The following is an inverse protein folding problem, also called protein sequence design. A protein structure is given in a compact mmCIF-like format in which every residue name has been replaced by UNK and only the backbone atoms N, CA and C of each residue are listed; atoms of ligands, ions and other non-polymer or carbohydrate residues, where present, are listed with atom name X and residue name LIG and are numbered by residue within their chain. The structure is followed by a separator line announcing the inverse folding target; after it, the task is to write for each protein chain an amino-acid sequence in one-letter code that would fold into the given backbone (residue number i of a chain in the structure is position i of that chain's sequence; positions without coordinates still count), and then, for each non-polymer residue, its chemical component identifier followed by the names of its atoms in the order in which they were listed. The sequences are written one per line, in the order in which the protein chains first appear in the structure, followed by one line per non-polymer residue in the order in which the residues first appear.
data_IF_369515868284
#
_entry.id   IF_369515868284
#
_cell.length_a   1.000
_cell.length_b   1.000
_cell.length_c   1.000
_cell.angle_alpha   90.00
_cell.angle_beta   90.00
_cell.angle_gamma   90.00
#
_symmetry.space_group_name_H-M   'P 1'
#
loop_
_entity.id
_entity.type
_entity.pdbx_description
1 polymer ?
#
# COMPACT_ATOMS: atom_id res chain seq x y z
N UNK A 1 -31.42 21.97 64.61
CA UNK A 1 -31.02 22.27 63.54
C UNK A 1 -30.40 20.97 63.12
N UNK A 2 -30.30 20.68 61.28
CA UNK A 2 -29.78 20.72 60.44
C UNK A 2 -30.68 20.63 59.00
N UNK A 3 -30.70 21.66 58.01
CA UNK A 3 -31.48 21.46 57.29
C UNK A 3 -30.53 20.99 55.90
N UNK A 4 -31.24 20.25 55.07
CA UNK A 4 -30.63 19.42 54.39
C UNK A 4 -30.18 20.60 52.82
N UNK A 5 -29.69 20.65 52.05
CA UNK A 5 -29.10 21.82 51.55
C UNK A 5 -30.48 21.17 49.89
N UNK A 6 -30.96 22.34 49.20
CA UNK A 6 -32.08 22.47 48.24
C UNK A 6 -30.37 21.91 46.84
N UNK A 7 -31.24 21.58 45.87
CA UNK A 7 -30.15 21.61 44.92
C UNK A 7 -30.18 22.84 43.80
N UNK A 8 -29.35 23.38 43.03
CA UNK A 8 -29.02 24.88 42.73
C UNK A 8 -30.33 24.62 41.36
N UNK A 9 -31.27 25.44 41.59
CA UNK A 9 -31.60 25.64 39.90
C UNK A 9 -31.15 25.73 38.71
N UNK A 10 -31.50 24.87 37.84
CA UNK A 10 -30.42 24.97 36.31
C UNK A 10 -29.77 23.89 35.96
N UNK A 11 -30.02 22.57 36.17
CA UNK A 11 -29.79 21.40 35.72
C UNK A 11 -30.57 20.65 34.67
N UNK A 12 -30.79 20.25 33.43
CA UNK A 12 -31.32 20.21 32.56
C UNK A 12 -31.63 18.30 33.17
N UNK A 13 -32.55 18.19 32.34
CA UNK A 13 -33.84 16.77 33.41
C UNK A 13 -32.43 15.38 33.00
N UNK A 14 -32.48 14.74 33.67
CA UNK A 14 -31.71 13.34 33.39
C UNK A 14 -32.51 12.63 32.37
N UNK A 15 -31.87 12.70 31.27
CA UNK A 15 -32.75 11.48 30.15
C UNK A 15 -32.11 9.89 30.62
N UNK A 16 -33.96 9.34 31.18
CA UNK A 16 -33.48 8.01 31.27
C UNK A 16 -33.08 7.34 29.99
N UNK A 17 -32.37 6.68 29.94
CA UNK A 17 -32.04 5.54 28.98
C UNK A 17 -32.43 4.57 28.89
N UNK A 18 -33.33 4.32 27.83
CA UNK A 18 -33.63 3.34 27.49
C UNK A 18 -33.20 2.37 27.23
N UNK A 19 -32.73 1.28 27.21
CA UNK A 19 -32.00 0.04 27.47
C UNK A 19 -32.84 -0.14 25.66
N UNK A 20 -32.31 -0.50 24.57
CA UNK A 20 -32.40 -0.67 23.23
C UNK A 20 -32.03 -2.64 23.59
N UNK A 21 -33.22 -3.26 23.81
CA UNK A 21 -32.93 -4.59 23.80
C UNK A 21 -33.03 -4.97 21.97
N UNK A 22 -31.79 -5.31 21.52
CA UNK A 22 -31.43 -6.18 20.52
C UNK A 22 -32.38 -7.51 20.26
N UNK A 23 -33.13 -7.67 19.12
CA UNK A 23 -33.71 -8.42 19.12
C UNK A 23 -32.79 -9.33 17.75
N UNK A 24 -31.93 -10.44 18.44
CA UNK A 24 -31.60 -11.38 17.67
C UNK A 24 -32.63 -12.10 16.64
N UNK A 25 -32.62 -11.88 15.01
CA UNK A 25 -32.87 -12.51 14.05
C UNK A 25 -32.20 -13.72 13.90
N UNK A 26 -32.54 -14.62 14.49
CA UNK A 26 -32.86 -16.53 14.20
C UNK A 26 -32.57 -16.17 12.30
N UNK A 27 -31.60 -16.28 11.47
CA UNK A 27 -31.66 -16.63 10.32
C UNK A 27 -31.57 -17.92 10.21
N UNK A 28 -32.69 -18.23 9.91
CA UNK A 28 -32.77 -19.72 9.55
C UNK A 28 -32.74 -20.07 8.04
N UNK A 29 -31.51 -20.88 8.27
CA UNK A 29 -30.40 -21.71 7.44
C UNK A 29 -31.38 -23.12 6.71
N UNK A 30 -32.51 -22.93 6.95
CA UNK A 30 -33.17 -24.85 6.87
C UNK A 30 -34.24 -24.82 5.77
N UNK A 31 -33.58 -23.84 4.79
CA UNK A 31 -34.17 -24.09 2.87
C UNK A 31 -33.62 -23.91 2.10
N UNK A 32 -32.03 -24.21 2.68
CA UNK A 32 -30.77 -24.74 1.40
C UNK A 32 -31.23 -26.13 0.73
N UNK A 33 -31.73 -26.41 0.33
CA UNK A 33 -31.88 -27.76 -0.67
C UNK A 33 -30.55 -28.23 -1.12
N UNK A 34 -29.82 -28.97 -0.37
CA UNK A 34 -28.37 -29.62 -0.93
C UNK A 34 -28.47 -30.50 -2.35
N UNK A 35 -28.62 -29.89 -3.33
CA UNK A 35 -28.48 -30.70 -4.88
C UNK A 35 -27.33 -31.44 -4.77
N UNK A 36 -26.69 -32.83 -4.87
CA UNK A 36 -25.97 -33.54 -4.67
C UNK A 36 -25.42 -33.36 -6.19
N UNK A 37 -24.13 -33.13 -6.32
CA UNK A 37 -23.48 -33.56 -7.27
C UNK A 37 -24.14 -34.86 -8.18
N UNK A 38 -24.71 -34.70 -9.36
CA UNK A 38 -24.57 -36.05 -10.18
C UNK A 38 -23.28 -35.84 -10.68
N UNK A 39 -22.87 -37.20 -10.95
CA UNK A 39 -21.14 -37.87 -11.46
C UNK A 39 -22.37 -37.94 -12.77
N UNK A 40 -21.85 -37.05 -13.61
CA UNK A 40 -21.63 -37.15 -15.31
C UNK A 40 -20.47 -37.60 -15.43
N UNK A 41 -20.24 -38.57 -16.05
CA UNK A 41 -19.31 -39.66 -16.49
C UNK A 41 -20.15 -39.81 -18.12
N UNK A 42 -18.92 -39.34 -19.16
CA UNK A 42 -19.28 -39.18 -20.19
C UNK A 42 -19.19 -37.81 -21.12
N UNK A 43 -17.92 -36.94 -21.07
CA UNK A 43 -17.75 -36.59 -22.20
C UNK A 43 -15.80 -36.68 -22.70
N UNK A 44 -15.84 -37.35 -23.61
CA UNK A 44 -15.03 -38.33 -24.55
C UNK A 44 -14.23 -36.30 -24.78
N UNK A 45 -12.68 -36.33 -23.83
CA UNK A 45 -11.66 -35.52 -24.48
C UNK A 45 -11.27 -35.70 -26.39
N UNK A 46 -10.57 -34.44 -26.45
CA UNK A 46 -10.25 -34.52 -27.63
C UNK A 46 -8.62 -35.20 -27.59
N UNK A 47 -8.65 -36.37 -28.88
CA UNK A 47 -7.55 -36.65 -28.57
C UNK A 47 -5.93 -35.66 -29.01
N UNK A 48 -5.64 -35.93 -28.09
CA UNK A 48 -3.97 -35.21 -27.89
C UNK A 48 -3.19 -35.77 -29.00
N UNK A 49 -2.64 -35.37 -30.57
CA UNK A 49 -2.16 -36.10 -31.56
C UNK A 49 -0.63 -35.30 -30.38
N UNK A 50 0.15 -36.52 -29.59
CA UNK A 50 1.74 -36.35 -28.85
C UNK A 50 2.39 -35.25 -30.71
N UNK A 51 2.48 -34.14 -30.19
CA UNK A 51 3.54 -33.57 -31.21
C UNK A 51 4.86 -33.07 -29.91
N UNK A 52 5.47 -34.21 -30.06
CA UNK A 52 6.64 -34.11 -29.50
C UNK A 52 7.30 -32.79 -29.87
N UNK A 53 7.70 -32.02 -29.34
CA UNK A 53 8.49 -30.89 -30.40
C UNK A 53 9.63 -31.28 -29.23
N UNK A 54 10.58 -31.94 -29.53
CA UNK A 54 12.10 -32.13 -29.30
C UNK A 54 13.15 -30.64 -29.09
N UNK A 55 12.97 -29.86 -27.80
CA UNK A 55 13.16 -28.83 -27.93
C UNK A 55 15.00 -29.13 -27.55
N UNK A 56 16.12 -29.22 -28.24
CA UNK A 56 16.87 -29.48 -28.00
C UNK A 56 18.05 -28.53 -26.91
N UNK A 57 17.68 -29.05 -25.75
CA UNK A 57 18.66 -28.29 -25.02
C UNK A 57 20.27 -28.57 -24.74
N UNK A 58 21.03 -28.43 -25.72
CA UNK A 58 22.18 -29.32 -26.58
C UNK A 58 22.99 -27.96 -26.51
N UNK A 59 22.00 -26.71 -26.82
CA UNK A 59 22.85 -25.21 -27.37
C UNK A 59 23.67 -24.41 -25.86
N UNK A 60 22.87 -24.76 -24.41
CA UNK A 60 23.56 -24.10 -23.42
C UNK A 60 24.76 -24.89 -22.52
N UNK A 61 25.41 -24.91 -23.25
CA UNK A 61 26.99 -25.33 -22.61
C UNK A 61 27.82 -24.15 -22.49
N UNK A 62 26.92 -23.72 -21.66
CA UNK A 62 27.68 -22.24 -21.24
C UNK A 62 27.50 -22.73 -19.20
N UNK A 63 28.79 -23.24 -18.97
CA UNK A 63 29.15 -23.36 -17.61
C UNK A 63 30.20 -22.95 -17.97
N UNK A 64 30.60 -21.63 -16.98
CA UNK A 64 31.88 -20.86 -16.79
C UNK A 64 32.31 -21.76 -15.57
N UNK A 65 34.10 -22.65 -16.43
CA UNK A 65 34.95 -23.34 -15.98
C UNK A 65 35.22 -22.08 -13.90
N UNK A 66 34.97 -22.32 -13.23
CA UNK A 66 35.95 -21.83 -12.25
C UNK A 66 37.16 -22.16 -12.12
N UNK A 67 38.04 -21.56 -12.78
CA UNK A 67 39.50 -21.69 -11.88
C UNK A 67 39.16 -21.17 -10.34
N UNK A 68 39.73 -22.21 -10.01
CA UNK A 68 40.18 -21.49 -8.11
C UNK A 68 41.15 -20.16 -8.18
N UNK A 69 41.33 -19.50 -9.47
CA UNK A 69 41.83 -18.35 -9.18
C UNK A 69 42.24 -17.60 -7.83
N UNK A 70 43.31 -17.35 -7.43
CA UNK A 70 43.53 -16.74 -6.16
C UNK A 70 42.73 -15.00 -5.73
N UNK A 71 42.09 -15.43 -4.80
CA UNK A 71 41.62 -14.19 -4.52
C UNK A 71 42.70 -12.75 -3.62
N UNK A 72 43.71 -12.76 -4.73
CA UNK A 72 44.06 -11.82 -4.15
C UNK A 72 43.64 -10.43 -4.36
N UNK A 73 43.05 -9.96 -2.87
CA UNK A 73 43.25 -8.05 -2.39
C UNK A 73 43.46 -7.24 -3.53
N UNK A 74 41.68 -7.12 -4.21
CA UNK A 74 41.42 -6.07 -4.92
C UNK A 74 40.40 -5.56 -4.46
N UNK A 75 40.46 -4.26 -4.18
CA UNK A 75 40.09 -2.64 -3.45
C UNK A 75 37.90 -2.71 -2.74
N UNK A 76 37.84 -2.61 -1.62
CA UNK A 76 36.84 -1.77 -1.28
C UNK A 76 35.42 -1.54 -2.30
N UNK A 77 34.18 -1.66 -3.18
CA UNK A 77 33.38 -1.04 -4.23
C UNK A 77 33.53 0.16 -3.77
N UNK A 78 33.87 1.18 -4.26
CA UNK A 78 33.58 2.70 -4.54
C UNK A 78 32.28 2.84 -4.14
N UNK A 79 31.91 3.50 -2.93
CA UNK A 79 30.45 3.53 -2.61
C UNK A 79 29.91 4.07 -3.68
N UNK A 80 28.45 3.25 -4.37
CA UNK A 80 27.48 4.18 -5.22
C UNK A 80 27.15 5.61 -4.94
N UNK A 81 27.22 6.35 -5.62
CA UNK A 81 27.05 7.68 -5.44
C UNK A 81 25.76 8.19 -4.62
N UNK A 82 25.63 8.46 -3.63
CA UNK A 82 25.02 8.64 -2.57
C UNK A 82 23.84 9.64 -3.17
N UNK A 83 22.66 8.87 -3.13
CA UNK A 83 21.20 9.94 -3.37
C UNK A 83 21.87 11.79 -3.42
N UNK A 84 20.97 12.41 -4.20
CA UNK A 84 21.02 14.15 -4.22
C UNK A 84 21.13 14.56 -2.68
N UNK A 85 22.56 15.41 -1.81
CA UNK A 85 22.18 15.52 -0.59
C UNK A 85 20.76 16.56 -0.01
N UNK A 86 19.85 16.72 -1.30
CA UNK A 86 18.75 17.50 -0.70
C UNK A 86 18.02 17.13 0.34
N UNK A 87 17.56 15.70 1.28
CA UNK A 87 17.72 15.07 1.69
C UNK A 87 17.78 15.16 3.51
N UNK A 88 18.81 15.45 3.89
CA UNK A 88 19.55 15.08 5.17
C UNK A 88 19.05 15.52 6.14
N UNK A 89 18.38 16.70 6.14
CA UNK A 89 17.71 17.73 7.03
C UNK A 89 16.20 17.09 6.68
N UNK A 90 15.74 16.86 8.26
CA UNK A 90 14.40 16.44 8.52
C UNK A 90 13.77 14.85 8.25
N UNK A 91 14.95 13.75 8.48
CA UNK A 91 14.08 12.67 8.48
C UNK A 91 13.52 12.24 10.01
N UNK A 92 12.22 11.42 10.09
CA UNK A 92 11.91 11.48 11.00
C UNK A 92 11.47 9.29 11.41
N UNK A 93 11.65 9.32 12.60
CA UNK A 93 10.96 7.40 12.45
C UNK A 93 9.89 7.11 11.89
N UNK A 94 8.80 7.65 12.24
CA UNK A 94 8.08 7.96 11.94
C UNK A 94 7.27 8.70 10.77
N UNK A 95 6.50 8.34 9.87
CA UNK A 95 5.70 9.04 9.15
C UNK A 95 4.64 10.17 9.63
N UNK A 96 4.94 11.13 9.21
CA UNK A 96 4.31 12.84 10.19
C UNK A 96 3.78 13.61 8.45
N UNK A 97 2.05 13.55 8.90
CA UNK A 97 1.38 14.19 7.70
C UNK A 97 1.40 15.60 8.05
N UNK A 98 1.82 16.45 9.17
CA UNK A 98 2.31 17.69 9.52
C UNK A 98 3.50 18.51 8.57
N UNK A 99 3.84 16.98 8.18
CA UNK A 99 5.08 17.46 7.34
C UNK A 99 4.84 17.59 6.16
N UNK A 100 4.00 16.97 5.44
CA UNK A 100 3.31 16.80 3.89
C UNK A 100 3.64 18.25 2.87
N UNK A 101 4.35 18.02 2.08
CA UNK A 101 4.31 19.03 1.13
C UNK A 101 3.98 18.53 -0.33
N UNK A 102 3.59 19.77 -1.02
CA UNK A 102 3.33 19.70 -2.45
C UNK A 102 4.41 20.17 -3.28
N UNK A 103 5.09 19.26 -3.65
CA UNK A 103 5.93 19.79 -4.54
C UNK A 103 5.47 21.12 -5.72
N UNK A 104 6.67 21.54 -6.51
CA UNK A 104 5.75 22.50 -7.50
C UNK A 104 5.62 21.99 -8.36
N UNK A 105 4.59 22.55 -9.37
CA UNK A 105 3.87 22.33 -10.38
C UNK A 105 4.80 22.36 -11.24
N UNK A 106 5.46 21.27 -12.12
CA UNK A 106 6.31 21.24 -13.20
C UNK A 106 7.21 20.44 -13.43
N UNK A 107 7.41 19.49 -12.85
CA UNK A 107 8.09 18.21 -13.36
C UNK A 107 7.62 16.38 -13.23
N UNK A 108 6.49 16.17 -13.73
CA UNK A 108 6.59 15.04 -13.80
C UNK A 108 6.25 15.06 -15.94
N UNK A 109 6.61 13.85 -16.68
CA UNK A 109 5.52 13.86 -17.88
C UNK A 109 3.85 13.85 -17.49
N UNK A 110 3.33 14.53 -17.97
CA UNK A 110 1.91 14.03 -17.74
C UNK A 110 1.49 13.23 -18.24
N UNK A 111 0.80 12.38 -17.14
CA UNK A 111 -0.07 10.97 -17.49
C UNK A 111 -0.16 10.66 -19.34
N UNK A 112 0.36 9.50 -19.60
CA UNK A 112 0.54 8.83 -21.09
C UNK A 112 -1.04 9.43 -21.41
N UNK A 113 -1.51 9.95 -22.83
CA UNK A 113 -3.03 10.39 -22.60
C UNK A 113 -4.17 9.07 -22.74
N UNK A 114 -3.73 7.62 -22.46
CA UNK A 114 -4.79 6.66 -22.03
C UNK A 114 -4.22 6.24 -20.89
N UNK A 115 -3.36 6.64 -19.78
CA UNK A 115 -3.26 5.98 -18.63
C UNK A 115 -4.80 6.52 -17.39
N UNK A 116 -5.79 5.40 -17.32
CA UNK A 116 -6.39 5.70 -16.20
C UNK A 116 -5.89 5.88 -14.71
N UNK A 117 -4.75 6.34 -14.64
CA UNK A 117 -3.78 6.87 -13.07
C UNK A 117 -4.27 8.75 -12.82
N UNK A 118 -4.32 8.62 -11.70
CA UNK A 118 -4.00 10.42 -11.18
C UNK A 118 -3.05 11.06 -11.54
N UNK A 119 -2.90 12.47 -11.72
CA UNK A 119 -1.55 13.07 -12.31
C UNK A 119 -0.88 13.44 -10.98
N UNK A 120 -1.33 12.73 -10.37
CA UNK A 120 -0.81 12.98 -8.74
C UNK A 120 -0.75 12.04 -8.20
N UNK A 121 0.57 11.62 -7.51
CA UNK A 121 1.60 10.63 -6.30
C UNK A 121 1.69 11.02 -5.15
N UNK A 122 1.49 10.12 -3.79
CA UNK A 122 1.82 10.72 -2.72
C UNK A 122 3.47 9.54 -2.36
N UNK A 123 4.47 10.45 -2.10
CA UNK A 123 5.70 9.40 -1.91
C UNK A 123 6.66 9.86 -0.46
N UNK A 124 6.84 9.18 0.11
CA UNK A 124 8.18 9.04 1.21
C UNK A 124 9.03 7.96 0.91
N UNK A 125 10.35 8.32 1.13
CA UNK A 125 11.59 7.19 0.72
C UNK A 125 11.99 7.47 2.70
N UNK A 126 11.94 5.93 2.98
CA UNK A 126 12.68 5.66 4.01
C UNK A 126 14.30 5.22 4.11
N UNK A 127 15.11 5.21 4.70
CA UNK A 127 16.51 5.34 4.61
C UNK A 127 16.62 4.91 6.37
N UNK A 128 17.43 3.95 6.72
CA UNK A 128 17.65 3.45 8.17
C UNK A 128 18.76 4.09 8.90
N UNK A 129 20.08 4.40 7.96
CA UNK A 129 21.07 4.94 8.32
C UNK A 129 20.92 6.42 8.58
N UNK A 130 19.92 7.02 7.91
CA UNK A 130 19.98 8.42 7.27
C UNK A 130 18.55 8.76 8.97
N UNK A 131 18.09 8.21 10.20
CA UNK A 131 17.13 8.64 10.70
C UNK A 131 15.63 8.51 9.71
N UNK A 132 15.24 7.67 9.01
CA UNK A 132 14.06 7.15 8.85
C UNK A 132 12.99 7.88 7.51
N UNK A 133 11.98 8.23 7.67
CA UNK A 133 11.30 8.72 6.68
C UNK A 133 11.40 10.16 6.44
N UNK A 134 11.68 10.57 5.22
CA UNK A 134 11.40 11.80 4.77
C UNK A 134 9.61 12.73 5.15
N UNK A 135 10.18 13.79 4.99
CA UNK A 135 8.67 14.31 4.55
C UNK A 135 7.88 13.41 3.52
N UNK A 136 6.49 13.32 3.65
CA UNK A 136 5.49 13.10 2.69
C UNK A 136 5.83 13.71 1.71
N UNK A 137 5.38 13.90 0.49
CA UNK A 137 5.49 14.57 -0.75
C UNK A 137 4.11 14.33 -1.54
N UNK A 138 2.92 15.14 -2.03
CA UNK A 138 2.61 15.08 -2.95
C UNK A 138 3.17 15.71 -4.40
N UNK A 139 3.39 14.89 -5.80
CA UNK A 139 4.00 15.26 -6.79
C UNK A 139 3.16 14.88 -7.55
N UNK A 140 3.77 15.08 -8.85
CA UNK A 140 3.28 14.75 -10.49
C UNK A 140 3.85 12.85 -10.40
N UNK A 141 3.00 12.16 -10.82
CA UNK A 141 3.06 11.06 -11.31
C UNK A 141 3.60 10.85 -12.41
N UNK A 142 5.23 9.80 -11.99
CA UNK A 142 6.44 9.91 -12.66
C UNK A 142 6.69 8.56 -12.82
N UNK A 143 7.36 7.77 -14.01
CA UNK A 143 7.99 6.76 -13.38
C UNK A 143 8.73 6.28 -12.17
N UNK A 144 8.78 4.99 -11.24
CA UNK A 144 9.91 4.82 -10.64
C UNK A 144 10.85 4.48 -11.39
N UNK A 145 12.36 4.67 -10.87
CA UNK A 145 13.63 4.62 -11.02
C UNK A 145 14.32 3.49 -10.40
N UNK A 146 13.92 2.30 -10.24
CA UNK A 146 15.00 1.34 -9.49
C UNK A 146 15.69 0.65 -10.00
N UNK A 147 16.83 0.21 -9.14
CA UNK A 147 18.25 -0.42 -9.62
C UNK A 147 17.63 -2.00 -9.97
N UNK A 148 18.36 -2.42 -10.69
CA UNK A 148 17.81 -3.98 -11.44
C UNK A 148 17.65 -5.03 -10.61
N UNK A 149 18.77 -5.02 -9.62
CA UNK A 149 18.77 -5.60 -8.31
C UNK A 149 17.95 -5.28 -7.06
N UNK A 150 16.82 -4.43 -7.42
CA UNK A 150 16.12 -4.01 -6.20
C UNK A 150 15.34 -5.38 -5.36
N UNK A 151 15.38 -5.17 -4.20
CA UNK A 151 15.00 -6.46 -3.34
C UNK A 151 13.48 -6.54 -3.64
N UNK A 152 12.31 -5.60 -3.93
CA UNK A 152 11.35 -5.32 -4.69
C UNK A 152 10.86 -6.20 -5.56
N UNK A 153 12.21 -6.58 -6.75
CA UNK A 153 11.93 -7.42 -7.84
C UNK A 153 12.43 -8.79 -7.99
N UNK A 154 12.97 -9.19 -6.86
CA UNK A 154 13.50 -10.52 -6.41
C UNK A 154 13.66 -11.37 -5.81
N UNK A 155 12.85 -10.44 -4.22
CA UNK A 155 13.12 -11.05 -2.93
C UNK A 155 11.60 -10.73 -2.53
N UNK A 156 10.42 -10.15 -3.18
CA UNK A 156 8.86 -9.92 -2.85
C UNK A 156 9.33 -8.93 -1.71
N UNK A 157 10.50 -8.49 -1.40
CA UNK A 157 9.96 -6.72 -0.47
C UNK A 157 9.20 -5.80 -0.87
N UNK A 158 7.93 -6.18 -1.02
CA UNK A 158 6.85 -5.07 -1.55
C UNK A 158 5.48 -5.89 -0.49
N UNK A 159 4.99 -4.50 -0.43
CA UNK A 159 4.08 -4.59 0.26
C UNK A 159 2.72 -3.43 -0.22
N UNK A 160 1.68 -3.79 -0.38
CA UNK A 160 0.81 -3.09 -0.84
C UNK A 160 -0.77 -3.50 -0.76
N UNK A 161 -1.66 -1.96 -0.63
CA UNK A 161 -2.68 -2.27 -0.43
C UNK A 161 -3.47 -0.97 -0.64
N UNK A 162 -5.32 -1.39 -0.76
CA UNK A 162 -6.30 -0.91 -1.35
C UNK A 162 -7.00 -0.09 -0.65
N UNK A 163 -7.63 1.02 -1.38
CA UNK A 163 -8.92 1.57 -1.03
C UNK A 163 -9.62 2.17 -1.44
N UNK A 164 -11.46 2.81 -1.37
CA UNK A 164 -11.93 3.41 -2.23
C UNK A 164 -12.38 4.60 -2.19
N UNK A 165 -11.93 5.22 -2.56
CA UNK A 165 -12.54 7.01 -2.39
C UNK A 165 -13.66 7.44 -3.37
N UNK A 166 -14.78 8.41 -2.57
CA UNK A 166 -15.73 8.27 -3.03
C UNK A 166 -16.61 8.98 -3.02
N UNK A 167 -18.01 9.59 -3.34
CA UNK A 167 -18.53 10.77 -3.05
C UNK A 167 -20.05 9.92 -2.49
N UNK A 168 -20.23 11.29 -1.24
CA UNK A 168 -22.07 10.86 -0.72
C UNK A 168 -23.09 11.24 -1.91
N UNK A 169 -23.48 10.16 -1.83
CA UNK A 169 -25.53 10.44 -2.17
C UNK A 169 -25.92 11.45 -1.96
N UNK A 170 -26.38 12.28 -3.09
CA UNK A 170 -26.95 14.01 -2.74
C UNK A 170 -25.44 14.95 -2.67
N UNK A 171 -24.26 14.68 -2.91
CA UNK A 171 -23.70 15.69 -3.26
C UNK A 171 -23.42 15.91 -4.10
N UNK A 172 -24.15 17.02 -4.71
CA UNK A 172 -24.54 17.47 -6.31
C UNK A 172 -22.96 17.81 -7.14
N UNK A 173 -22.00 17.29 -6.94
CA UNK A 173 -20.76 17.40 -7.25
C UNK A 173 -20.06 18.26 -6.21
N UNK A 174 -20.52 18.99 -5.54
CA UNK A 174 -20.17 20.23 -4.79
C UNK A 174 -19.08 19.62 -3.26
N UNK A 175 -19.45 19.07 -2.71
CA UNK A 175 -19.03 18.15 -1.52
C UNK A 175 -17.59 17.63 -2.00
N UNK A 176 -16.87 17.27 -0.40
CA UNK A 176 -15.25 17.10 -0.91
C UNK A 176 -15.46 15.23 -0.97
N UNK A 177 -14.61 14.49 -1.56
CA UNK A 177 -14.52 13.21 -1.66
C UNK A 177 -14.84 12.71 -0.79
N UNK A 178 -14.84 11.40 0.02
CA UNK A 178 -14.48 10.79 1.11
C UNK A 178 -13.70 9.16 0.46
N UNK A 179 -13.33 8.50 1.74
CA UNK A 179 -12.86 7.70 2.27
C UNK A 179 -13.27 6.42 2.96
N UNK A 180 -13.15 5.49 2.38
CA UNK A 180 -13.72 4.10 3.14
C UNK A 180 -12.79 3.06 4.20
N UNK A 181 -13.08 3.26 5.26
CA UNK A 181 -12.25 2.83 6.06
C UNK A 181 -10.78 2.94 6.05
N UNK A 182 -10.46 4.39 5.58
CA UNK A 182 -8.57 4.50 5.31
C UNK A 182 -7.82 4.29 6.42
N UNK A 183 -7.95 4.37 8.02
CA UNK A 183 -7.24 3.51 9.23
C UNK A 183 -7.12 2.40 9.17
N UNK A 184 -8.11 1.36 8.41
CA UNK A 184 -7.81 -0.01 8.69
C UNK A 184 -6.74 -0.04 7.28
N UNK A 185 -6.87 0.41 6.48
CA UNK A 185 -5.98 0.37 5.15
C UNK A 185 -4.86 0.27 5.52
N UNK A 186 -4.47 2.06 6.26
CA UNK A 186 -3.34 1.78 7.11
C UNK A 186 -2.34 0.67 7.75
N UNK A 187 -3.32 0.27 8.22
CA UNK A 187 -3.10 -0.50 9.49
C UNK A 187 -2.59 -2.37 8.58
N UNK A 188 -3.35 -2.66 7.85
CA UNK A 188 -3.18 -3.57 7.24
C UNK A 188 -1.92 -3.04 5.83
N UNK A 189 -1.68 -2.16 5.64
CA UNK A 189 -0.23 -2.19 4.84
C UNK A 189 1.13 -2.29 5.89
N UNK A 190 0.64 -1.48 6.94
CA UNK A 190 1.57 -1.83 8.16
C UNK A 190 2.03 -3.31 8.49
N UNK A 191 1.21 -3.97 8.83
CA UNK A 191 1.29 -5.39 9.22
C UNK A 191 1.74 -6.31 7.88
N UNK A 192 1.52 -5.50 6.59
CA UNK A 192 2.01 -6.50 5.31
C UNK A 192 3.61 -5.90 5.31
N UNK A 193 4.23 -4.72 5.59
CA UNK A 193 5.44 -4.02 5.44
C UNK A 193 5.98 -5.48 7.02
N UNK A 194 5.69 -5.19 7.64
CA UNK A 194 6.17 -6.21 9.05
C UNK A 194 6.37 -7.43 8.56
N UNK A 195 5.35 -8.37 8.13
CA UNK A 195 5.75 -9.96 7.63
C UNK A 195 6.85 -9.41 6.25
N UNK A 196 7.07 -8.66 5.31
CA UNK A 196 7.97 -8.34 4.29
C UNK A 196 9.39 -7.87 4.69
N UNK A 197 9.29 -7.55 5.84
CA UNK A 197 10.70 -6.84 7.04
C UNK A 197 10.72 -5.66 5.92
N UNK A 198 9.88 -5.05 5.60
CA UNK A 198 9.98 -3.56 5.13
C UNK A 198 9.45 -2.45 6.86
N UNK A 199 10.08 -1.24 6.29
CA UNK A 199 9.73 -0.01 7.37
C UNK A 199 8.37 0.11 7.21
N UNK A 200 8.29 -0.17 8.55
CA UNK A 200 6.46 -0.33 9.00
C UNK A 200 6.07 0.96 10.32
N UNK A 201 7.34 1.78 10.73
CA UNK A 201 7.24 2.70 11.45
C UNK A 201 6.34 3.75 11.10
N UNK A 202 4.78 3.84 11.47
CA UNK A 202 4.25 5.04 11.06
C UNK A 202 2.77 4.42 12.14
N UNK A 203 1.99 5.74 12.53
CA UNK A 203 0.51 5.28 13.05
C UNK A 203 -0.20 5.45 12.04
N UNK A 204 -1.41 4.72 12.12
CA UNK A 204 -2.07 4.68 10.83
C UNK A 204 -2.52 5.95 10.51
N UNK A 205 -2.99 6.92 11.71
CA UNK A 205 -3.68 8.08 11.14
C UNK A 205 -2.77 8.77 10.73
N UNK A 206 -1.47 9.31 10.27
CA UNK A 206 -0.98 9.77 9.52
C UNK A 206 -0.75 9.54 8.11
N UNK A 207 -1.10 8.05 8.06
CA UNK A 207 -1.15 7.60 6.33
C UNK A 207 -2.41 8.42 6.21
N UNK A 208 -3.77 8.08 7.13
CA UNK A 208 -4.42 8.55 6.45
C UNK A 208 -4.71 9.78 5.95
N UNK A 209 -4.56 10.84 7.02
CA UNK A 209 -4.32 12.04 6.71
C UNK A 209 -3.62 12.19 5.46
N UNK A 210 -2.28 11.51 5.08
CA UNK A 210 -1.62 11.86 4.05
C UNK A 210 -2.75 11.34 2.76
N UNK A 211 -3.09 10.46 2.41
CA UNK A 211 -4.26 9.54 1.58
C UNK A 211 -5.47 10.70 1.76
N UNK A 212 -5.76 11.51 2.59
CA UNK A 212 -6.71 12.37 2.43
C UNK A 212 -6.40 13.96 1.69
N UNK A 213 -5.33 14.11 1.93
CA UNK A 213 -4.58 14.83 0.79
C UNK A 213 -4.42 14.67 -0.23
N UNK A 214 -3.92 13.53 -0.64
CA UNK A 214 -4.13 13.18 -1.86
C UNK A 214 -5.30 12.73 -2.91
N UNK A 215 -6.40 12.63 -2.01
CA UNK A 215 -7.67 12.76 -2.54
C UNK A 215 -8.27 13.78 -2.94
N UNK A 216 -7.73 14.74 -1.97
CA UNK A 216 -8.81 15.98 -2.35
C UNK A 216 -7.66 16.69 -3.36
N UNK A 217 -6.75 16.60 -3.23
CA UNK A 217 -6.18 17.02 -4.58
C UNK A 217 -6.29 16.23 -6.00
N UNK A 218 -6.86 15.65 -5.71
CA UNK A 218 -6.57 14.57 -7.18
C UNK A 218 -8.76 14.58 -7.36
N UNK A 219 -9.16 15.35 -6.49
CA UNK A 219 -11.02 15.04 -6.21
C UNK A 219 -11.27 14.71 -7.87
N UNK A 220 -11.12 15.94 -8.85
CA UNK A 220 -11.54 15.86 -10.37
C UNK A 220 -11.84 14.08 -10.64
N UNK A 221 -10.81 13.43 -10.00
CA UNK A 221 -11.22 12.22 -10.56
C UNK A 221 -11.60 11.27 -9.84
N UNK A 222 -12.43 11.56 -8.41
CA UNK A 222 -13.66 11.09 -7.87
C UNK A 222 -14.90 10.71 -8.58
N UNK A 223 -15.29 10.05 -9.54
CA UNK A 223 -17.16 10.17 -10.25
C UNK A 223 -17.73 10.74 -9.43
N UNK A 224 -18.48 10.94 -10.00
CA UNK A 224 -20.15 10.95 -9.08
C UNK A 224 -20.83 10.11 -8.31
N UNK A 225 -21.49 10.13 -7.41
CA UNK A 225 -21.86 8.94 -6.82
C UNK A 225 -22.74 8.05 -7.29
N UNK A 226 -23.22 8.18 -8.57
CA UNK A 226 -24.38 7.42 -9.51
C UNK A 226 -22.98 6.47 -10.49
N UNK A 227 -21.90 7.03 -10.62
CA UNK A 227 -21.06 6.40 -11.67
C UNK A 227 -19.70 5.47 -10.86
N UNK A 228 -19.61 5.44 -9.77
CA UNK A 228 -18.78 5.14 -8.77
C UNK A 228 -17.84 5.57 -8.02
N UNK A 229 -16.58 4.87 -7.85
CA UNK A 229 -15.30 5.12 -6.90
C UNK A 229 -14.52 5.47 -7.44
N UNK A 230 -13.36 5.95 -6.75
CA UNK A 230 -11.98 5.31 -7.66
C UNK A 230 -11.17 5.35 -6.82
N UNK A 231 -10.00 4.11 -7.09
CA UNK A 231 -9.01 3.06 -6.19
C UNK A 231 -7.72 3.99 -6.11
N UNK A 232 -7.58 3.67 -4.73
CA UNK A 232 -6.27 4.72 -4.32
C UNK A 232 -5.29 2.95 -4.15
N UNK A 233 -4.14 3.17 -4.15
CA UNK A 233 -3.64 2.24 -4.30
C UNK A 233 -1.95 2.71 -3.03
N UNK A 234 -2.16 1.88 -2.72
CA UNK A 234 -0.87 2.07 -1.54
C UNK A 234 0.52 1.37 -1.83
N UNK A 235 1.47 1.46 -1.50
CA UNK A 235 2.70 0.48 -1.81
C UNK A 235 3.93 0.77 -1.18
N UNK A 236 4.57 0.07 -0.22
CA UNK A 236 5.56 0.27 -0.07
C UNK A 236 6.73 -0.78 -0.37
N UNK A 237 7.71 -0.62 -1.28
CA UNK A 237 8.70 -1.62 -1.79
C UNK A 237 10.33 -1.40 -1.36
N UNK A 238 11.08 -2.22 -1.10
CA UNK A 238 12.42 -1.60 -0.68
C UNK A 238 13.43 -1.55 -2.18
N UNK A 239 13.76 -0.77 -2.32
CA UNK A 239 14.35 -0.34 -3.41
C UNK A 239 16.00 -0.28 -3.20
N UNK A 240 16.83 -0.80 -2.40
CA UNK A 240 18.17 -1.19 -1.91
C UNK A 240 18.11 -2.89 -2.77
N UNK A 241 19.83 -2.87 -3.71
CA UNK A 241 19.89 -4.13 -3.78
C UNK A 241 19.77 -5.50 -2.94
N UNK A 242 18.78 -6.37 -3.65
CA UNK A 242 18.85 -7.64 -2.57
C UNK A 242 20.30 -7.73 -2.42
N UNK A 243 20.74 -8.69 -1.11
CA UNK A 243 21.92 -9.13 -0.74
C UNK A 243 21.92 -10.52 -1.26
N UNK A 244 23.02 -10.69 -1.80
CA UNK A 244 23.10 -12.05 -2.12
C UNK A 244 23.20 -13.27 -1.35
N UNK A 245 22.34 -14.70 -2.11
CA UNK A 245 22.00 -15.56 -0.78
C UNK A 245 23.28 -16.04 0.14
N UNK A 246 23.18 -15.72 1.53
CA UNK A 246 24.50 -16.71 2.05
C UNK A 246 25.42 -15.54 2.62
N UNK A 247 25.33 -14.16 1.73
CA UNK A 247 26.47 -12.85 2.34
C UNK A 247 25.41 -12.45 4.05
N UNK A 248 26.98 -12.66 4.79
CA UNK A 248 27.40 -12.64 6.07
C UNK A 248 26.26 -10.82 6.05
N UNK A 249 25.37 -11.15 7.33
CA UNK A 249 24.68 -9.56 7.88
C UNK A 249 25.81 -8.89 7.99
N UNK A 250 25.85 -7.59 7.57
CA UNK A 250 26.67 -6.64 8.00
C UNK A 250 25.98 -6.25 9.64
N UNK A 251 27.21 -6.11 10.48
CA UNK A 251 26.21 -5.84 11.88
C UNK A 251 26.90 -4.33 11.99
#
# INVERSE_FOLDING_TARGET
DEAEPEPPKGAPPAVKAKEAKAEEEDCDWSGLDYVPDEDDDDEAGPETGEHEEDYDWSGLDYVPDYEEEDFDDEAEPEAAPAPSPAGLAGRTAGLEASRLRRAAPGLAPGPAAWSPVGGLALEAHWDGGAGGWTAPALQGTAELRLHPAAAALHGGALASEELWAFRAPGDLGGGPPRLFRPGRASARLRAACLLAGLPSAWEPAELERCLGELVRASSSLVPPASQGALLVQAAVLATEPAAAPGAPATA
#
